data_IF_994911433641
#
_entry.id   IF_994911433641
#
_cell.length_a   1.000
_cell.length_b   1.000
_cell.length_c   1.000
_cell.angle_alpha   90.00
_cell.angle_beta   90.00
_cell.angle_gamma   90.00
#
_symmetry.space_group_name_H-M   'P 1'
#
loop_
_entity.id
_entity.type
_entity.pdbx_description
1 polymer ?
#
# COMPACT_ATOMS: atom_id res chain seq x y z
N UNK A 1 -8.08 4.66 -23.13
CA UNK A 1 -7.94 3.30 -23.78
C UNK A 1 -8.61 2.91 -24.72
N UNK A 2 -7.63 1.91 -25.36
CA UNK A 2 -7.37 1.13 -26.89
C UNK A 2 -8.41 0.28 -26.74
N UNK A 3 -8.14 -0.09 -27.85
CA UNK A 3 -9.34 -1.41 -28.59
C UNK A 3 -7.98 -2.95 -27.68
N UNK A 4 -6.88 -2.41 -28.38
CA UNK A 4 -5.61 -3.46 -28.28
C UNK A 4 -5.59 -3.98 -26.41
N UNK A 5 -5.70 -2.87 -25.52
CA UNK A 5 -6.09 -2.86 -24.00
C UNK A 5 -6.98 -4.12 -23.61
N UNK A 6 -8.06 -3.40 -24.53
CA UNK A 6 -8.77 -4.21 -23.80
C UNK A 6 -9.11 -5.49 -24.38
N UNK A 7 -8.75 -6.21 -25.45
CA UNK A 7 -8.23 -7.09 -25.38
C UNK A 7 -7.19 -8.13 -25.06
N UNK A 8 -6.09 -7.49 -24.56
CA UNK A 8 -4.81 -7.99 -23.70
C UNK A 8 -5.35 -8.25 -21.90
N UNK A 9 -6.18 -7.01 -21.27
CA UNK A 9 -6.83 -6.95 -20.06
C UNK A 9 -7.47 -8.25 -20.14
N UNK A 10 -8.76 -8.20 -21.55
CA UNK A 10 -9.61 -9.39 -20.98
C UNK A 10 -8.69 -10.69 -21.12
N UNK A 11 -7.67 -11.05 -22.01
CA UNK A 11 -7.03 -12.38 -21.94
C UNK A 11 -6.68 -12.46 -20.82
N UNK A 12 -5.81 -11.68 -19.85
CA UNK A 12 -5.11 -11.86 -18.84
C UNK A 12 -6.00 -11.80 -17.90
N UNK A 13 -7.26 -11.46 -17.59
CA UNK A 13 -8.35 -11.95 -16.94
C UNK A 13 -8.82 -12.85 -17.45
N UNK A 14 -9.38 -13.57 -18.16
CA UNK A 14 -9.53 -15.02 -18.57
C UNK A 14 -8.93 -16.04 -18.11
N UNK A 15 -7.91 -15.83 -18.57
CA UNK A 15 -6.53 -16.92 -17.49
C UNK A 15 -6.20 -16.78 -16.19
N UNK A 16 -6.72 -15.64 -15.01
CA UNK A 16 -5.87 -15.27 -13.91
C UNK A 16 -7.89 -15.80 -13.09
N UNK A 17 -9.09 -15.22 -14.05
CA UNK A 17 -9.88 -15.60 -13.06
C UNK A 17 -10.56 -16.70 -12.73
N UNK A 18 -10.43 -18.36 -13.48
CA UNK A 18 -10.48 -19.44 -12.84
C UNK A 18 -8.94 -19.98 -12.02
N UNK A 19 -8.17 -19.72 -12.33
CA UNK A 19 -7.06 -19.88 -10.86
C UNK A 19 -6.95 -19.17 -9.80
N UNK A 20 -7.83 -17.97 -9.53
CA UNK A 20 -8.24 -16.98 -8.38
C UNK A 20 -9.68 -18.00 -8.01
N UNK A 21 -10.41 -18.70 -9.01
CA UNK A 21 -11.54 -19.07 -8.09
C UNK A 21 -11.70 -20.93 -7.73
N UNK A 22 -10.55 -21.12 -8.68
CA UNK A 22 -10.18 -23.01 -8.55
C UNK A 22 -9.30 -23.54 -7.32
N UNK A 23 -8.00 -22.37 -7.07
CA UNK A 23 -6.72 -22.45 -6.55
C UNK A 23 -6.31 -21.28 -5.76
N UNK A 24 -6.64 -20.46 -5.14
CA UNK A 24 -6.37 -19.03 -4.29
C UNK A 24 -5.68 -19.80 -3.48
N UNK A 25 -4.40 -20.22 -3.58
CA UNK A 25 -2.86 -20.33 -2.98
C UNK A 25 -1.68 -19.94 -3.52
N UNK A 26 -0.69 -19.78 -2.76
CA UNK A 26 0.75 -19.67 -3.14
C UNK A 26 0.68 -18.29 -3.86
N UNK A 27 1.44 -18.21 -4.95
CA UNK A 27 1.60 -16.59 -5.52
C UNK A 27 0.81 -16.27 -6.28
N UNK A 28 -0.57 -17.15 -6.69
CA UNK A 28 -1.57 -16.22 -7.16
C UNK A 28 -2.13 -15.26 -6.08
N UNK A 29 -2.70 -15.95 -5.02
CA UNK A 29 -3.00 -15.23 -3.75
C UNK A 29 -2.18 -14.11 -3.09
N UNK A 30 -0.58 -14.65 -3.15
CA UNK A 30 0.04 -13.06 -2.68
C UNK A 30 0.16 -11.78 -3.69
N UNK A 31 0.40 -12.31 -4.88
CA UNK A 31 -0.26 -11.29 -6.07
C UNK A 31 -1.49 -10.47 -5.83
N UNK A 32 -2.57 -10.93 -5.47
CA UNK A 32 -3.96 -10.32 -5.10
C UNK A 32 -3.75 -9.60 -3.81
N UNK A 33 -3.38 -9.91 -2.70
CA UNK A 33 -3.13 -9.10 -1.72
C UNK A 33 -2.29 -8.29 -1.79
N UNK A 34 -1.12 -8.38 -3.04
CA UNK A 34 -0.61 -6.98 -3.56
C UNK A 34 -0.79 -5.92 -3.66
N UNK A 35 -1.96 -6.02 -5.01
CA UNK A 35 -2.81 -5.01 -5.16
C UNK A 35 -3.70 -4.73 -3.85
N UNK A 36 -4.13 -5.68 -3.49
CA UNK A 36 -4.90 -4.90 -2.49
C UNK A 36 -4.62 -4.23 -1.33
N UNK A 37 -2.96 -5.15 -0.87
CA UNK A 37 -2.80 -3.37 0.16
C UNK A 37 -2.05 -2.54 -0.66
N UNK A 38 -1.55 -2.48 -2.05
CA UNK A 38 -1.32 -1.00 -2.85
C UNK A 38 -2.46 -0.15 -2.45
N UNK A 39 -3.71 -0.64 -3.21
CA UNK A 39 -5.00 0.24 -2.55
C UNK A 39 -5.00 0.66 -1.74
N UNK A 40 -5.23 0.13 -0.32
CA UNK A 40 -4.59 0.41 1.53
C UNK A 40 -4.27 0.85 1.77
N UNK A 41 -2.94 0.84 1.63
CA UNK A 41 -1.50 1.85 2.33
C UNK A 41 -1.64 2.86 1.52
N UNK A 42 -2.15 2.98 0.22
CA UNK A 42 -1.64 4.38 -0.53
C UNK A 42 -2.84 5.08 -0.09
N UNK A 43 -3.84 4.89 0.22
CA UNK A 43 -5.61 5.46 0.33
C UNK A 43 -5.52 6.45 0.99
N UNK A 44 -4.38 6.54 2.70
CA UNK A 44 -4.41 7.52 3.45
C UNK A 44 -3.85 8.79 2.75
N UNK A 45 -2.96 8.97 2.02
CA UNK A 45 -1.77 10.08 1.22
C UNK A 45 -2.50 10.79 0.14
N UNK A 46 -3.46 10.39 -0.55
CA UNK A 46 -4.53 11.48 -1.15
C UNK A 46 -5.73 11.76 -0.26
N UNK A 47 -6.04 11.38 0.99
CA UNK A 47 -7.04 11.47 1.82
C UNK A 47 -6.62 12.58 2.32
N UNK A 48 -5.43 12.78 3.15
CA UNK A 48 -4.87 13.52 3.45
C UNK A 48 -4.31 14.68 2.98
N UNK A 49 -3.84 14.79 1.83
CA UNK A 49 -3.73 15.49 0.82
C UNK A 49 -4.65 16.52 0.28
N UNK A 50 -6.07 15.67 0.03
CA UNK A 50 -7.12 16.41 -0.04
C UNK A 50 -7.54 17.26 0.61
N UNK A 51 -7.58 16.94 2.02
CA UNK A 51 -7.92 17.41 3.29
C UNK A 51 -6.75 18.47 3.61
N UNK A 52 -5.90 18.80 3.08
CA UNK A 52 -4.69 19.79 3.27
C UNK A 52 -4.48 19.73 4.68
N UNK A 53 -4.31 18.64 5.04
CA UNK A 53 -3.33 17.94 6.12
C UNK A 53 -2.09 17.93 6.08
N UNK A 54 -1.38 17.46 4.83
CA UNK A 54 -0.30 16.08 4.57
C UNK A 54 0.12 17.06 2.97
N UNK A 55 1.01 17.07 2.71
CA UNK A 55 1.69 17.15 1.52
C UNK A 55 3.25 16.26 1.57
N UNK A 56 4.01 16.06 0.38
CA UNK A 56 5.34 15.26 0.99
C UNK A 56 5.86 16.56 -0.35
N UNK A 57 7.06 16.13 -0.36
CA UNK A 57 8.19 16.79 -0.47
C UNK A 57 9.08 16.46 -0.56
N UNK A 58 10.17 16.78 -1.92
CA UNK A 58 11.87 16.32 -2.00
C UNK A 58 12.28 17.84 -2.41
N UNK A 59 13.04 18.35 -0.95
CA UNK A 59 14.31 19.48 -0.94
C UNK A 59 15.30 19.15 -1.87
N UNK A 60 15.48 18.63 -2.46
CA UNK A 60 16.82 18.13 -3.76
C UNK A 60 15.60 18.16 -5.11
N UNK A 61 14.66 17.82 -5.01
CA UNK A 61 13.83 17.96 -6.29
C UNK A 61 13.07 19.51 -6.67
N UNK A 62 12.94 19.79 -5.20
CA UNK A 62 12.28 21.06 -5.38
C UNK A 62 13.13 22.47 -5.88
N UNK A 63 14.49 21.72 -5.29
CA UNK A 63 15.45 22.92 -5.82
C UNK A 63 16.45 23.05 -6.96
N UNK A 64 15.77 21.56 -8.08
CA UNK A 64 16.48 21.06 -9.11
C UNK A 64 15.14 21.59 -10.18
N UNK A 65 13.80 21.43 -9.90
CA UNK A 65 13.01 21.51 -10.59
C UNK A 65 11.42 22.40 -10.45
N UNK A 66 11.84 23.28 -9.31
CA UNK A 66 11.04 24.38 -8.86
C UNK A 66 9.51 23.60 -8.25
N UNK A 67 9.03 24.97 -8.03
CA UNK A 67 7.79 24.26 -7.27
C UNK A 67 6.54 23.06 -8.02
N UNK A 68 6.92 22.82 -9.20
CA UNK A 68 6.57 22.36 -10.08
C UNK A 68 5.65 20.83 -9.46
N UNK A 69 6.96 20.25 -8.43
CA UNK A 69 6.42 18.94 -7.73
C UNK A 69 5.61 19.34 -6.50
N UNK A 70 4.81 20.05 -6.50
CA UNK A 70 4.01 20.43 -5.11
C UNK A 70 3.04 19.14 -4.99
N UNK A 71 3.11 18.40 -6.43
CA UNK A 71 2.22 16.95 -6.16
C UNK A 71 2.90 16.11 -6.09
N UNK A 72 3.55 15.64 -4.32
CA UNK A 72 4.49 15.17 -4.27
C UNK A 72 4.07 13.22 -4.08
N UNK A 73 2.92 13.26 -4.11
CA UNK A 73 1.78 11.69 -4.60
C UNK A 73 2.31 10.92 -5.45
N UNK A 74 3.07 11.20 -6.49
CA UNK A 74 3.84 10.09 -6.84
C UNK A 74 5.03 10.23 -6.74
N UNK A 75 5.61 10.51 -6.18
CA UNK A 75 7.06 10.08 -5.11
C UNK A 75 6.22 9.02 -4.21
N UNK A 76 5.87 9.69 -2.89
CA UNK A 76 4.81 8.47 -2.14
C UNK A 76 4.57 7.17 -2.87
N UNK A 77 3.56 7.47 -3.42
CA UNK A 77 3.64 6.05 -4.57
C UNK A 77 4.24 4.77 -4.63
N UNK A 78 5.62 5.34 -4.90
CA UNK A 78 6.97 4.44 -5.26
C UNK A 78 6.95 3.71 -3.85
N UNK A 79 6.93 4.55 -2.60
CA UNK A 79 7.07 4.26 -1.29
C UNK A 79 6.06 3.36 -0.89
N UNK A 80 4.80 3.60 -1.28
CA UNK A 80 3.74 2.51 -0.86
C UNK A 80 3.82 1.37 -1.45
N UNK A 81 4.72 1.48 -2.80
CA UNK A 81 4.91 -0.02 -3.45
C UNK A 81 5.86 -1.09 -3.23
N UNK A 82 6.61 -0.20 -2.18
CA UNK A 82 7.76 -1.39 -1.27
C UNK A 82 7.06 -1.65 -0.18
N UNK A 83 6.26 -0.83 0.57
CA UNK A 83 5.46 -1.03 1.80
C UNK A 83 4.59 -1.78 1.61
N UNK A 84 3.58 -2.27 0.80
CA UNK A 84 2.72 -3.32 0.20
C UNK A 84 3.47 -4.53 -0.31
N UNK A 85 4.85 -4.05 -0.66
CA UNK A 85 5.08 -5.76 -0.86
C UNK A 85 6.00 -6.05 0.71
N UNK A 86 6.54 -5.52 1.27
CA UNK A 86 7.24 -5.97 2.50
C UNK A 86 6.11 -6.41 3.87
N UNK A 87 4.52 -5.72 3.60
CA UNK A 87 3.35 -6.09 4.09
C UNK A 87 2.88 -7.33 3.59
N UNK A 88 2.68 -7.74 2.22
CA UNK A 88 2.39 -9.04 2.07
C UNK A 88 3.51 -10.15 2.14
N UNK A 89 4.68 -9.84 2.41
CA UNK A 89 5.89 -10.86 2.63
C UNK A 89 5.34 -11.15 3.98
N UNK A 90 5.49 -10.39 4.52
CA UNK A 90 5.32 -10.59 6.11
C UNK A 90 4.00 -11.38 6.89
N UNK A 91 3.04 -10.70 5.58
CA UNK A 91 1.58 -11.15 6.72
C UNK A 91 0.92 -12.80 5.84
N UNK A 92 1.24 -12.40 4.15
CA UNK A 92 0.51 -13.53 3.26
C UNK A 92 1.81 -14.54 3.24
N UNK A 93 2.93 -14.27 3.06
CA UNK A 93 3.91 -15.50 2.67
C UNK A 93 4.24 -15.89 4.07
N UNK A 94 5.18 -14.99 5.18
CA UNK A 94 5.75 -15.76 6.21
C UNK A 94 4.92 -16.20 7.09
N UNK A 95 3.01 -15.47 7.37
CA UNK A 95 2.59 -16.34 8.55
C UNK A 95 2.86 -16.33 9.75
N UNK A 96 3.68 -16.11 9.80
CA UNK A 96 4.22 -16.77 11.60
C UNK A 96 3.52 -15.01 12.29
N UNK A 97 2.82 -14.95 13.31
CA UNK A 97 2.30 -13.98 14.08
C UNK A 97 2.94 -13.00 14.47
N UNK A 98 4.26 -13.17 14.44
CA UNK A 98 5.29 -12.02 15.10
C UNK A 98 5.45 -11.62 14.15
N UNK A 99 5.71 -11.91 12.83
CA UNK A 99 6.23 -10.95 11.90
C UNK A 99 4.42 -10.38 11.33
N UNK A 100 3.61 -9.83 11.76
CA UNK A 100 2.48 -8.98 11.83
C UNK A 100 2.62 -7.70 12.23
N UNK A 101 3.75 -7.91 13.15
CA UNK A 101 3.83 -6.81 14.06
C UNK A 101 5.38 -5.95 13.04
N UNK A 102 6.02 -6.36 12.30
CA UNK A 102 6.74 -5.81 11.70
C UNK A 102 5.87 -4.81 10.53
N UNK A 103 5.24 -4.76 9.60
CA UNK A 103 4.39 -3.86 8.85
C UNK A 103 4.08 -2.80 9.62
N UNK A 104 3.61 -2.99 11.42
CA UNK A 104 3.41 -1.46 12.00
C UNK A 104 4.89 -0.65 12.38
N UNK A 105 6.03 -1.63 12.95
CA UNK A 105 7.25 -1.07 13.01
C UNK A 105 7.77 0.07 11.93
N UNK A 106 7.40 -0.30 10.39
CA UNK A 106 8.15 -0.24 9.33
C UNK A 106 7.24 0.92 8.90
N UNK A 107 6.11 0.74 9.03
CA UNK A 107 5.32 2.38 8.78
C UNK A 107 5.86 3.13 9.48
N UNK A 108 5.60 2.91 10.92
CA UNK A 108 6.17 3.90 11.78
C UNK A 108 7.67 4.69 11.40
N UNK A 109 8.61 3.95 11.47
CA UNK A 109 9.73 4.21 11.11
C UNK A 109 9.79 4.83 9.69
N UNK A 110 9.08 4.84 8.57
CA UNK A 110 9.25 5.62 7.58
C UNK A 110 8.67 6.67 7.68
N UNK A 111 7.14 7.01 7.99
CA UNK A 111 6.78 8.17 8.31
C UNK A 111 7.68 9.18 9.35
N UNK A 112 8.73 8.45 10.28
CA UNK A 112 9.26 9.28 11.04
C UNK A 112 10.61 9.58 10.72
N UNK A 113 10.90 8.85 9.51
CA UNK A 113 12.34 9.48 8.80
C UNK A 113 11.86 10.41 7.87
N UNK A 114 10.67 10.36 7.21
CA UNK A 114 10.01 11.83 6.44
C UNK A 114 9.75 12.62 6.55
N UNK A 115 9.06 12.46 7.75
CA UNK A 115 9.39 13.90 8.68
C UNK A 115 10.37 14.78 9.15
N UNK A 116 11.32 13.80 9.47
CA UNK A 116 12.55 14.13 10.25
C UNK A 116 13.46 14.74 8.82
N UNK A 117 13.56 14.30 7.88
CA UNK A 117 14.26 14.79 6.59
C UNK A 117 13.26 15.53 5.89
N UNK A 118 12.28 16.37 6.57
CA UNK A 118 11.09 17.59 6.21
C UNK A 118 10.90 16.44 4.66
N UNK A 119 10.47 15.23 4.69
CA UNK A 119 9.90 14.96 2.96
C UNK A 119 8.53 15.14 3.46
N UNK A 120 7.86 15.06 4.48
CA UNK A 120 6.42 14.83 5.10
C UNK A 120 6.27 15.78 5.51
N UNK A 121 5.58 16.81 4.76
CA UNK A 121 5.22 18.31 5.79
C UNK A 121 3.79 18.25 5.91
N UNK A 122 3.44 18.59 7.51
CA UNK A 122 2.34 18.72 8.04
C UNK A 122 1.78 20.32 7.86
N UNK A 123 0.31 20.15 7.90
CA UNK A 123 -0.23 21.97 8.03
C UNK A 123 -1.71 22.05 8.97
N UNK A 124 -2.05 22.93 9.00
CA UNK A 124 -3.06 23.15 9.57
C UNK A 124 -3.32 22.44 11.46
N UNK A 125 -2.07 22.54 11.87
CA UNK A 125 -1.71 22.07 13.24
C UNK A 125 -1.95 20.11 13.26
N UNK A 126 -1.79 19.78 11.94
CA UNK A 126 -1.74 18.24 11.85
C UNK A 126 -0.31 17.80 12.50
N UNK A 127 -0.89 16.80 13.27
CA UNK A 127 0.63 16.08 13.78
C UNK A 127 1.02 14.55 13.32
N UNK A 128 1.90 14.25 13.31
CA UNK A 128 2.61 13.23 13.47
C UNK A 128 1.90 12.06 13.66
N UNK A 129 1.62 12.16 14.76
CA UNK A 129 1.02 11.22 15.53
C UNK A 129 -0.26 10.69 15.13
N UNK A 130 -1.07 11.37 14.37
CA UNK A 130 -2.47 11.62 13.53
C UNK A 130 -2.56 10.94 12.41
N UNK A 131 -1.50 11.25 11.54
CA UNK A 131 -0.62 10.24 10.26
C UNK A 131 -0.28 9.24 10.91
N UNK A 132 0.44 8.62 12.10
CA UNK A 132 0.86 7.25 12.33
C UNK A 132 -0.74 6.58 12.60
N UNK A 133 -1.36 7.11 13.61
CA UNK A 133 -2.70 5.99 13.59
C UNK A 133 -3.69 5.57 12.46
N UNK A 134 -3.65 6.66 11.63
CA UNK A 134 -4.57 6.75 10.26
C UNK A 134 -3.53 5.44 9.25
N UNK A 135 -2.47 5.40 9.15
CA UNK A 135 -1.81 4.64 8.45
C UNK A 135 -1.84 3.30 9.44
N UNK A 136 -1.51 2.91 10.37
CA UNK A 136 -1.81 1.72 11.40
C UNK A 136 -3.20 1.03 11.25
N UNK A 137 -4.23 2.08 11.16
CA UNK A 137 -5.59 1.14 11.32
C UNK A 137 -5.49 1.07 9.60
N UNK A 138 -5.09 1.51 8.38
CA UNK A 138 -5.01 1.04 7.08
C UNK A 138 -4.52 -0.74 7.24
N UNK A 139 -3.06 -0.49 8.05
CA UNK A 139 -2.07 -1.61 8.05
C UNK A 139 -3.36 -2.63 8.62
N UNK A 140 -3.74 -2.40 9.83
CA UNK A 140 -4.74 -3.35 10.71
C UNK A 140 -5.85 -3.86 9.65
N UNK A 141 -6.76 -2.93 9.19
CA UNK A 141 -7.45 -3.39 8.12
C UNK A 141 -7.48 -4.30 6.75
N UNK A 142 -5.51 -3.98 5.98
CA UNK A 142 -5.21 -5.20 5.17
C UNK A 142 -4.74 -6.31 6.37
N UNK A 143 -4.87 -6.43 7.18
CA UNK A 143 -4.86 -7.35 7.96
C UNK A 143 -5.79 -8.69 7.91
N UNK A 144 -6.78 -7.94 9.00
CA UNK A 144 -8.03 -8.05 9.12
C UNK A 144 -8.54 -8.94 7.51
N UNK A 145 -8.50 -8.16 6.13
CA UNK A 145 -8.94 -8.55 5.30
C UNK A 145 -8.07 -10.05 4.64
N UNK A 146 -7.12 -9.44 5.20
CA UNK A 146 -6.23 -11.26 4.70
C UNK A 146 -6.52 -12.55 5.81
N UNK A 147 -7.24 -12.00 6.78
CA UNK A 147 -7.25 -13.14 8.17
C UNK A 147 -9.21 -13.81 7.46
N UNK A 148 -9.83 -12.88 6.68
CA UNK A 148 -11.42 -13.44 6.89
C UNK A 148 -11.43 -13.84 5.03
N UNK A 149 -11.66 -12.69 4.39
CA UNK A 149 -11.61 -12.88 2.95
C UNK A 149 -11.19 -13.92 2.20
N UNK A 150 -10.01 -14.79 2.35
CA UNK A 150 -9.79 -15.90 1.55
C UNK A 150 -9.15 -17.01 2.13
N UNK A 151 -10.18 -17.46 2.22
CA UNK A 151 -9.83 -18.79 3.17
C UNK A 151 -9.75 -20.22 2.47
N UNK A 152 -8.80 -21.06 2.44
CA UNK A 152 -8.84 -21.81 1.56
C UNK A 152 -10.13 -22.88 1.61
N UNK A 153 -10.13 -23.27 0.40
CA UNK A 153 -11.18 -24.85 0.42
C UNK A 153 -10.97 -25.52 1.01
N UNK A 154 -10.46 -26.05 2.09
CA UNK A 154 -9.45 -27.26 2.63
C UNK A 154 -10.21 -28.64 1.43
N UNK A 155 -10.16 -28.72 0.51
CA UNK A 155 -10.39 -30.29 -0.20
C UNK A 155 -10.14 -31.12 1.03
N UNK A 156 -10.81 -31.72 2.09
CA UNK A 156 -10.89 -32.97 2.81
C UNK A 156 -10.67 -33.79 1.68
N UNK A 157 -9.45 -34.93 1.56
CA UNK A 157 -9.02 -35.74 1.14
C UNK A 157 -8.89 -36.66 2.06
#
# INVERSE_FOLDING_TARGET
MTFITVVLFLSVANKWFPKMNKRCYGLTRAIIYYFVAMIIIHTPAPILLLLGKQYYQISVINNLLGDLYRSSITIIFFYHLVESFLLVLFTCILKKWYWEILPFIISIAAQSIFAKMHILIMEDGWNLVYTLFIYEIFIAMFIFIEKHTIKPEVKKR
#
